data_IF_449478928775
#
_entry.id   IF_449478928775
#
_cell.length_a   1.000
_cell.length_b   1.000
_cell.length_c   1.000
_cell.angle_alpha   90.00
_cell.angle_beta   90.00
_cell.angle_gamma   90.00
#
_symmetry.space_group_name_H-M   'P 1'
#
loop_
_entity.id
_entity.type
_entity.pdbx_description
1 polymer ?
#
# COMPACT_ATOMS: atom_id res chain seq x y z
N UNK A 1 -19.43 -31.53 7.41
CA UNK A 1 -18.21 -31.53 7.00
C UNK A 1 -16.55 -31.72 8.16
N UNK A 2 -16.21 -32.63 7.45
CA UNK A 2 -14.90 -32.70 8.49
C UNK A 2 -13.72 -31.22 8.32
N UNK A 3 -12.51 -30.80 9.67
CA UNK A 3 -11.74 -29.59 9.26
C UNK A 3 -11.05 -30.40 7.55
N UNK A 4 -10.78 -31.32 7.70
CA UNK A 4 -9.59 -31.95 6.01
C UNK A 4 -10.52 -31.53 5.22
N UNK A 5 -12.19 -31.63 4.96
CA UNK A 5 -12.31 -31.86 3.53
C UNK A 5 -12.73 -30.52 3.23
N UNK A 6 -13.08 -29.75 4.41
CA UNK A 6 -12.90 -27.97 4.05
C UNK A 6 -11.65 -27.52 3.81
N UNK A 7 -10.87 -27.43 4.27
CA UNK A 7 -9.38 -27.24 3.88
C UNK A 7 -9.27 -27.56 2.76
N UNK A 8 -9.32 -28.76 1.95
CA UNK A 8 -9.20 -28.92 0.57
C UNK A 8 -9.99 -28.18 -0.19
N UNK A 9 -11.40 -28.56 0.14
CA UNK A 9 -12.52 -27.59 -0.34
C UNK A 9 -12.08 -26.10 -0.52
N UNK A 10 -11.51 -25.34 0.69
CA UNK A 10 -11.08 -24.31 0.32
C UNK A 10 -9.77 -23.71 -0.09
N UNK A 11 -8.54 -25.03 -0.52
CA UNK A 11 -7.22 -24.95 -1.16
C UNK A 11 -7.90 -24.97 -2.62
N UNK A 12 -8.87 -25.71 -3.12
CA UNK A 12 -9.61 -25.76 -4.36
C UNK A 12 -10.08 -24.34 -4.57
N UNK A 13 -11.37 -24.13 -4.54
CA UNK A 13 -11.94 -23.04 -4.39
C UNK A 13 -10.98 -21.41 -3.80
N UNK A 14 -10.27 -21.47 -2.87
CA UNK A 14 -9.60 -20.24 -2.74
C UNK A 14 -9.29 -19.57 -3.51
N UNK A 15 -9.09 -19.36 -4.88
CA UNK A 15 -8.67 -18.48 -5.80
C UNK A 15 -9.87 -18.11 -6.75
N UNK A 16 -10.79 -18.70 -6.66
CA UNK A 16 -12.43 -18.52 -7.29
C UNK A 16 -13.31 -17.43 -6.19
N UNK A 17 -12.92 -18.03 -5.25
CA UNK A 17 -13.61 -17.11 -3.66
C UNK A 17 -12.89 -15.49 -3.59
N UNK A 18 -11.61 -15.47 -3.32
CA UNK A 18 -11.19 -14.42 -3.20
C UNK A 18 -11.00 -13.50 -4.81
N UNK A 19 -11.41 -13.88 -5.75
CA UNK A 19 -11.42 -13.58 -7.09
C UNK A 19 -12.77 -12.90 -7.20
N UNK A 20 -13.94 -13.23 -6.65
CA UNK A 20 -14.87 -12.81 -6.93
C UNK A 20 -15.68 -11.62 -5.48
N UNK A 21 -14.49 -11.88 -4.51
CA UNK A 21 -15.13 -10.66 -3.63
C UNK A 21 -14.54 -9.16 -3.94
N UNK A 22 -15.67 -8.76 -3.91
CA UNK A 22 -14.87 -6.61 -4.67
C UNK A 22 -14.39 -6.33 -3.76
N UNK A 23 -14.51 -6.57 -1.91
CA UNK A 23 -13.83 -5.78 -1.05
C UNK A 23 -12.10 -6.30 -0.96
N UNK A 24 -11.96 -7.60 -1.62
CA UNK A 24 -10.61 -8.44 -1.88
C UNK A 24 -9.81 -8.00 -2.67
N UNK A 25 -10.66 -7.51 -3.90
CA UNK A 25 -10.38 -6.96 -5.16
C UNK A 25 -10.09 -5.71 -4.92
N UNK A 26 -10.41 -4.70 -4.65
CA UNK A 26 -10.49 -3.19 -4.21
C UNK A 26 -9.20 -3.03 -3.67
N UNK A 27 -9.12 -3.58 -2.43
CA UNK A 27 -8.09 -3.66 -1.96
C UNK A 27 -6.61 -4.19 -2.09
N UNK A 28 -6.29 -5.26 -2.94
CA UNK A 28 -5.56 -5.98 -3.79
C UNK A 28 -5.27 -4.97 -4.91
N UNK A 29 -6.31 -4.31 -6.12
CA UNK A 29 -5.55 -3.29 -6.53
C UNK A 29 -5.31 -1.98 -6.19
N UNK A 30 -5.77 -1.50 -5.12
CA UNK A 30 -5.29 -0.43 -4.10
C UNK A 30 -3.31 -0.34 -4.14
N UNK A 31 -3.00 -1.65 -3.89
CA UNK A 31 -1.40 -2.27 -3.28
C UNK A 31 -0.74 -1.98 -5.00
N UNK A 32 -1.31 -2.34 -5.88
CA UNK A 32 -0.72 -2.68 -7.37
C UNK A 32 -0.80 -1.19 -7.97
N UNK A 33 -1.54 -0.27 -7.83
CA UNK A 33 -1.94 1.28 -8.14
C UNK A 33 -0.93 1.93 -7.50
N UNK A 34 0.10 1.53 -6.47
CA UNK A 34 0.54 2.68 -5.29
C UNK A 34 2.22 2.98 -6.05
N UNK A 35 2.68 2.58 -6.97
CA UNK A 35 4.16 2.86 -7.65
C UNK A 35 4.46 4.36 -8.30
N UNK A 36 3.55 4.08 -8.68
CA UNK A 36 3.35 6.21 -9.11
C UNK A 36 3.30 7.18 -8.29
N UNK A 37 2.72 7.08 -7.21
CA UNK A 37 2.78 8.12 -6.37
C UNK A 37 4.19 8.25 -5.28
N UNK A 38 4.95 7.00 -5.60
CA UNK A 38 6.60 7.50 -5.02
C UNK A 38 7.31 8.34 -5.62
N UNK A 39 6.52 8.34 -7.10
CA UNK A 39 7.75 9.55 -8.27
C UNK A 39 6.82 10.87 -8.20
N UNK A 40 5.29 11.02 -7.41
CA UNK A 40 5.20 12.49 -8.00
C UNK A 40 5.27 13.11 -6.37
N UNK A 41 5.34 12.17 -5.29
CA UNK A 41 6.10 12.32 -3.93
C UNK A 41 7.23 12.83 -3.98
N UNK A 42 8.24 12.48 -4.85
CA UNK A 42 9.77 13.04 -4.91
C UNK A 42 9.44 14.21 -6.12
N UNK A 43 9.10 14.31 -7.31
CA UNK A 43 8.89 15.72 -8.28
C UNK A 43 8.34 16.51 -7.04
N UNK A 44 6.72 16.62 -6.33
CA UNK A 44 6.57 17.52 -5.75
C UNK A 44 7.17 17.54 -4.14
N UNK A 45 8.20 17.28 -3.45
CA UNK A 45 8.96 17.08 -2.23
C UNK A 45 9.92 17.82 -3.08
N UNK A 46 10.78 17.60 -4.09
CA UNK A 46 11.74 18.41 -5.22
C UNK A 46 11.54 19.62 -4.86
N UNK A 47 10.54 20.30 -5.65
CA UNK A 47 9.79 21.71 -6.62
C UNK A 47 9.38 22.46 -4.91
N UNK A 48 9.07 21.52 -3.97
CA UNK A 48 8.92 22.59 -2.28
C UNK A 48 9.95 22.67 -2.05
N UNK A 49 11.21 22.12 -1.80
CA UNK A 49 12.79 22.25 -1.20
C UNK A 49 13.19 23.34 -1.97
N UNK A 50 13.21 23.27 -3.93
CA UNK A 50 13.42 24.16 -4.23
C UNK A 50 12.99 25.37 -4.40
N UNK A 51 11.95 25.51 -4.02
CA UNK A 51 11.38 26.72 -3.72
C UNK A 51 11.67 27.76 -2.72
N UNK A 52 11.84 27.07 -1.28
CA UNK A 52 12.08 26.90 -0.17
C UNK A 52 13.27 27.29 0.38
N UNK A 53 14.36 26.65 -0.88
CA UNK A 53 15.88 26.68 -0.54
C UNK A 53 16.43 28.23 -1.06
N UNK A 54 15.43 28.91 -1.76
CA UNK A 54 16.07 29.68 -3.21
C UNK A 54 15.99 30.81 -2.12
N UNK A 55 14.89 30.91 -1.19
CA UNK A 55 14.77 32.24 -0.46
C UNK A 55 15.88 31.85 0.74
N UNK A 56 16.64 31.03 1.26
CA UNK A 56 17.22 31.45 2.55
C UNK A 56 18.85 31.07 1.64
N UNK A 57 19.05 30.49 0.52
CA UNK A 57 20.63 30.46 0.06
C UNK A 57 20.55 31.07 -1.02
N UNK A 58 21.58 31.95 -0.80
CA UNK A 58 22.39 32.40 -2.12
C UNK A 58 23.53 31.71 -3.36
N UNK A 59 23.47 30.30 -2.90
CA UNK A 59 24.42 29.52 -3.37
C UNK A 59 23.58 28.69 -4.35
N UNK A 60 23.79 29.00 -5.28
CA UNK A 60 23.08 27.76 -6.35
C UNK A 60 23.33 26.56 -6.07
N UNK A 61 24.65 25.96 -5.68
CA UNK A 61 25.04 24.55 -5.50
C UNK A 61 24.60 23.87 -4.61
N UNK A 62 24.42 24.60 -3.08
CA UNK A 62 23.77 24.74 -2.03
C UNK A 62 22.80 24.69 -1.57
N UNK A 63 21.75 25.29 -2.41
CA UNK A 63 20.18 25.15 -2.80
C UNK A 63 19.54 23.80 -3.38
N UNK A 64 20.39 23.35 -4.43
CA UNK A 64 20.03 22.15 -5.06
C UNK A 64 20.35 21.21 -4.05
N UNK A 65 21.37 21.43 -3.36
CA UNK A 65 22.30 20.13 -2.43
C UNK A 65 21.06 19.38 -1.56
N UNK A 66 20.43 20.92 -0.70
CA UNK A 66 19.69 20.84 0.49
C UNK A 66 18.13 20.38 -0.09
N UNK A 67 17.70 21.15 -1.31
CA UNK A 67 16.53 20.47 -2.03
C UNK A 67 16.81 19.02 -1.98
N UNK A 68 17.90 18.49 -2.92
CA UNK A 68 17.67 16.99 -2.80
C UNK A 68 18.28 15.93 -1.46
N UNK A 69 18.31 16.77 -0.19
CA UNK A 69 18.09 16.36 0.75
C UNK A 69 17.08 16.59 1.42
N UNK A 70 16.51 17.58 1.20
CA UNK A 70 14.93 17.80 1.40
C UNK A 70 13.98 17.13 0.96
N UNK A 71 14.11 16.59 -0.61
CA UNK A 71 13.16 15.65 -1.08
C UNK A 71 13.19 14.48 -0.89
N UNK A 72 14.62 13.94 -0.13
CA UNK A 72 14.45 12.51 0.29
C UNK A 72 13.90 12.21 1.60
N UNK A 73 14.18 13.35 2.53
CA UNK A 73 13.22 13.53 3.62
C UNK A 73 11.88 13.50 3.42
N UNK A 74 11.53 14.08 2.78
CA UNK A 74 10.02 14.12 2.75
C UNK A 74 9.63 12.79 1.71
N UNK A 75 10.58 12.09 1.14
CA UNK A 75 9.83 10.74 0.76
C UNK A 75 9.96 9.62 1.66
N UNK A 76 11.08 9.64 2.68
CA UNK A 76 11.24 8.92 3.58
C UNK A 76 9.89 8.99 4.67
N UNK A 77 9.35 10.13 4.90
CA UNK A 77 8.41 10.46 5.71
C UNK A 77 7.04 9.87 5.20
N UNK A 78 6.69 10.34 3.84
CA UNK A 78 5.85 9.43 3.03
C UNK A 78 6.10 7.40 3.07
N UNK A 79 6.90 7.58 3.08
CA UNK A 79 6.72 6.31 3.31
C UNK A 79 6.81 5.34 4.23
N UNK A 80 7.27 5.75 5.80
CA UNK A 80 7.03 5.47 6.76
C UNK A 80 5.53 5.98 6.79
N UNK A 81 4.71 6.62 6.96
CA UNK A 81 3.08 6.80 6.98
C UNK A 81 2.43 5.67 6.09
N UNK A 82 2.66 5.79 5.13
CA UNK A 82 1.73 4.97 4.23
C UNK A 82 2.46 3.49 5.20
N UNK A 83 3.33 3.37 5.45
CA UNK A 83 3.88 1.47 6.13
C UNK A 83 3.05 1.44 6.88
N UNK A 84 2.98 2.73 7.40
CA UNK A 84 1.79 2.33 9.09
C UNK A 84 0.32 2.69 8.77
N UNK A 85 0.25 2.94 7.66
CA UNK A 85 -1.72 2.55 7.14
C UNK A 85 -1.63 1.56 6.40
N UNK A 86 -0.83 1.07 5.66
CA UNK A 86 -0.84 -0.36 4.97
C UNK A 86 -1.04 -2.16 5.82
N UNK A 87 0.05 -1.19 7.14
CA UNK A 87 -0.93 -2.06 8.37
C UNK A 87 -1.99 -2.38 8.62
N UNK A 88 -2.52 -2.07 8.68
CA UNK A 88 -4.28 -1.79 9.69
C UNK A 88 -5.12 -2.54 8.90
N UNK A 89 -5.32 -2.54 7.65
CA UNK A 89 -5.80 -3.85 6.66
C UNK A 89 -5.43 -4.94 6.07
N UNK A 90 -4.31 -5.62 6.77
CA UNK A 90 -3.77 -6.71 6.05
C UNK A 90 -4.84 -7.79 5.48
N UNK A 91 -4.56 -7.90 4.27
CA UNK A 91 -5.17 -8.94 3.16
C UNK A 91 -5.01 -10.34 3.57
N UNK A 92 -4.47 -10.47 4.91
CA UNK A 92 -4.70 -11.48 5.29
C UNK A 92 -5.84 -11.63 6.42
N UNK A 93 -5.91 -10.47 7.34
CA UNK A 93 -7.29 -10.16 8.12
C UNK A 93 -8.88 -10.54 7.21
N UNK A 94 -8.59 -9.85 5.74
CA UNK A 94 -9.94 -9.99 5.03
C UNK A 94 -10.14 -11.30 4.57
N UNK A 95 -8.40 -12.05 4.07
CA UNK A 95 -8.42 -13.01 3.65
C UNK A 95 -9.33 -14.49 4.50
N UNK A 96 -9.02 -14.30 5.83
CA UNK A 96 -9.42 -14.89 7.25
C UNK A 96 -10.83 -14.96 7.32
N UNK A 97 -11.33 -13.52 7.14
CA UNK A 97 -12.89 -13.00 7.15
C UNK A 97 -13.78 -13.79 5.90
N UNK A 98 -13.17 -13.75 4.94
CA UNK A 98 -13.57 -14.51 4.05
C UNK A 98 -13.49 -15.87 4.02
N UNK A 99 -12.54 -16.44 4.51
CA UNK A 99 -12.53 -18.06 4.47
C UNK A 99 -14.03 -18.28 5.75
N UNK A 100 -14.37 -17.95 6.53
CA UNK A 100 -15.04 -17.90 7.45
C UNK A 100 -16.37 -17.74 7.09
N UNK A 101 -16.62 -16.57 6.07
CA UNK A 101 -18.02 -16.30 5.53
C UNK A 101 -18.22 -17.60 4.40
N UNK A 102 -17.04 -18.42 3.67
CA UNK A 102 -16.99 -19.10 2.83
C UNK A 102 -17.29 -20.61 3.49
N UNK A 103 -16.51 -20.53 4.37
CA UNK A 103 -17.22 -22.02 5.76
C UNK A 103 -18.93 -21.93 5.48
N UNK A 104 -19.00 -20.60 6.63
CA UNK A 104 -20.28 -20.54 6.78
C UNK A 104 -21.70 -20.54 5.65
N UNK A 105 -21.53 -20.48 4.70
CA UNK A 105 -21.49 -20.74 3.29
C UNK A 105 -22.18 -22.09 2.68
N UNK A 106 -21.54 -22.77 3.36
CA UNK A 106 -20.87 -24.49 2.65
C UNK A 106 -21.50 -25.21 3.97
N UNK A 107 -21.76 -24.96 5.39
CA UNK A 107 -22.37 -25.57 6.38
C UNK A 107 -23.69 -25.51 6.58
N UNK A 108 -24.54 -24.31 5.52
CA UNK A 108 -25.93 -24.59 5.69
C UNK A 108 -26.55 -25.38 4.52
#
# INVERSE_FOLDING_TARGET
MTNEEFEKKWAENRKEVLANNEEYQRIAQSYKGSGWIDYVILIAGFVICENYTKTIVNSIVLQYLLALVGMILIWLGYRLIKSLFNSKQTLGELEEKIKQQYKDSISD
#
